data_IF_531292340457
#
_entry.id   IF_531292340457
#
_cell.length_a   1.000
_cell.length_b   1.000
_cell.length_c   1.000
_cell.angle_alpha   90.00
_cell.angle_beta   90.00
_cell.angle_gamma   90.00
#
_symmetry.space_group_name_H-M   'P 1'
#
loop_
_entity.id
_entity.type
_entity.pdbx_description
1 polymer ?
#
# COMPACT_ATOMS: atom_id res chain seq x y z
N UNK A 1 17.20 -13.13 -6.29
CA UNK A 1 16.29 -13.98 -7.28
C UNK A 1 15.32 -12.47 -7.97
N UNK A 2 15.17 -12.79 -8.70
CA UNK A 2 13.28 -11.57 -9.09
C UNK A 2 12.27 -12.01 -8.10
N UNK A 3 11.80 -10.87 -7.44
CA UNK A 3 10.90 -10.78 -6.65
C UNK A 3 9.56 -11.30 -7.12
N UNK A 4 9.24 -12.54 -6.66
CA UNK A 4 7.63 -13.18 -6.70
C UNK A 4 6.54 -11.98 -7.79
N UNK A 5 6.85 -10.91 -6.43
CA UNK A 5 5.34 -9.96 -6.54
C UNK A 5 5.50 -8.41 -6.78
N UNK A 6 5.06 -7.93 -7.31
CA UNK A 6 5.66 -6.90 -8.10
C UNK A 6 4.46 -5.67 -7.26
N UNK A 7 4.83 -4.87 -6.43
CA UNK A 7 4.52 -3.79 -5.54
C UNK A 7 4.36 -1.96 -6.27
N UNK A 8 3.01 -1.87 -6.71
CA UNK A 8 2.83 -0.48 -7.66
C UNK A 8 2.21 0.64 -6.45
N UNK A 9 3.26 1.16 -6.19
CA UNK A 9 2.58 2.05 -5.37
C UNK A 9 1.65 3.43 -5.85
N UNK A 10 0.79 3.34 -4.80
CA UNK A 10 -0.67 4.20 -5.34
C UNK A 10 -0.82 5.55 -4.88
N UNK A 11 -0.18 5.50 -3.40
CA UNK A 11 -0.44 7.17 -2.79
C UNK A 11 1.17 6.76 -2.10
N UNK A 12 1.94 8.14 -1.58
CA UNK A 12 2.60 8.62 -0.74
C UNK A 12 2.04 10.12 -0.22
N UNK A 13 2.62 9.63 1.20
CA UNK A 13 2.70 11.12 2.20
C UNK A 13 3.45 11.12 3.06
N UNK A 14 4.27 12.35 3.35
CA UNK A 14 5.23 12.11 4.59
C UNK A 14 5.02 10.63 6.11
N UNK A 15 3.87 10.34 6.12
CA UNK A 15 3.58 9.38 7.19
C UNK A 15 3.27 8.24 6.52
N UNK A 16 2.74 8.03 5.66
CA UNK A 16 1.63 6.58 4.96
C UNK A 16 2.03 6.40 3.42
N UNK A 17 2.22 4.86 2.94
CA UNK A 17 2.24 4.81 1.71
C UNK A 17 1.21 3.90 1.46
N UNK A 18 0.25 3.62 0.38
CA UNK A 18 -1.00 2.33 -0.42
C UNK A 18 -0.08 1.67 -1.85
N UNK A 19 0.44 0.71 -1.68
CA UNK A 19 0.46 -0.14 -3.01
C UNK A 19 -0.66 -1.43 -3.30
N UNK A 20 -0.38 -1.42 -4.75
CA UNK A 20 -1.13 -2.59 -5.07
C UNK A 20 -0.86 -3.67 -5.23
N UNK A 21 -0.24 -4.83 -4.86
CA UNK A 21 0.45 -6.11 -5.00
C UNK A 21 -0.28 -7.05 -5.68
N UNK A 22 0.97 -7.45 -6.85
CA UNK A 22 0.70 -8.22 -8.20
C UNK A 22 1.13 -8.86 -8.54
N UNK A 23 0.95 -10.52 -8.76
CA UNK A 23 1.62 -11.44 -9.52
C UNK A 23 1.36 -11.76 -10.99
N UNK A 24 3.06 -11.13 -11.54
CA UNK A 24 2.54 -10.81 -12.76
C UNK A 24 1.09 -9.89 -13.13
N UNK A 25 0.03 -10.31 -14.36
CA UNK A 25 -0.97 -9.92 -14.28
C UNK A 25 -2.10 -9.35 -13.02
N UNK A 26 -1.66 -10.76 -12.55
CA UNK A 26 -2.83 -11.09 -11.28
C UNK A 26 -3.38 -9.88 -9.88
N UNK A 27 -4.14 -9.03 -9.66
CA UNK A 27 -4.23 -8.25 -8.73
C UNK A 27 -4.27 -9.30 -7.10
N UNK A 28 -2.92 -9.17 -6.00
CA UNK A 28 -2.95 -10.01 -5.09
C UNK A 28 -3.39 -9.50 -4.52
N UNK A 29 -3.83 -8.31 -3.69
CA UNK A 29 -4.53 -7.67 -2.90
C UNK A 29 -3.56 -5.96 -2.75
N UNK A 30 -4.10 -5.24 -1.64
CA UNK A 30 -3.47 -4.13 -0.91
C UNK A 30 -2.42 -4.10 0.25
N UNK A 31 -1.29 -3.32 -0.20
CA UNK A 31 -0.56 -2.95 0.98
C UNK A 31 -1.10 -1.29 1.26
N UNK A 32 -1.06 -1.55 2.82
CA UNK A 32 -1.25 0.05 3.75
C UNK A 32 0.37 0.13 4.54
N UNK A 33 1.05 1.02 4.65
CA UNK A 33 2.16 1.02 5.22
C UNK A 33 1.64 2.34 6.27
N UNK A 34 1.81 2.60 7.45
CA UNK A 34 1.87 3.48 8.73
C UNK A 34 3.43 4.11 9.01
N UNK A 35 3.60 5.22 9.22
CA UNK A 35 4.84 5.45 9.33
C UNK A 35 4.85 5.77 11.00
N UNK A 36 4.88 5.39 12.28
CA UNK A 36 4.84 6.34 13.35
C UNK A 36 6.27 6.03 14.03
N UNK A 37 6.59 6.82 15.32
CA UNK A 37 7.84 7.50 15.71
C UNK A 37 9.22 6.01 15.81
N UNK A 38 8.45 5.22 16.25
CA UNK A 38 9.14 3.86 16.80
C UNK A 38 8.44 2.18 15.84
N UNK A 39 7.66 2.20 15.68
CA UNK A 39 6.64 1.26 14.77
C UNK A 39 6.04 1.80 13.47
N UNK A 40 6.44 0.56 12.77
CA UNK A 40 5.54 1.05 11.58
C UNK A 40 4.14 -0.44 11.07
N UNK A 41 3.07 0.29 11.16
CA UNK A 41 2.27 -0.81 10.88
C UNK A 41 1.90 -0.90 9.34
N UNK A 42 1.89 -1.75 9.07
CA UNK A 42 1.66 -2.78 8.14
C UNK A 42 0.31 -3.55 8.24
N UNK A 43 -0.65 -3.40 6.85
CA UNK A 43 -1.56 -3.97 7.10
C UNK A 43 -1.86 -4.47 5.29
N UNK A 44 -2.00 -5.73 5.52
CA UNK A 44 -1.57 -6.18 3.58
C UNK A 44 -3.45 -7.14 3.76
N UNK A 45 -4.00 -7.07 2.82
CA UNK A 45 -5.38 -7.27 2.63
C UNK A 45 -5.05 -8.10 1.52
N UNK A 46 -5.38 -9.32 1.27
CA UNK A 46 -4.94 -10.49 -0.05
C UNK A 46 -6.42 -10.51 -0.24
N UNK A 47 -6.74 -10.19 -1.23
CA UNK A 47 -7.77 -10.54 -2.41
C UNK A 47 -7.85 -12.04 -3.06
N UNK A 48 -7.15 -12.56 -2.97
CA UNK A 48 -6.25 -14.09 -3.55
C UNK A 48 -6.30 -14.90 -2.42
N UNK A 49 -6.39 -16.14 -1.76
CA UNK A 49 -5.12 -17.44 -1.61
C UNK A 49 -4.05 -17.33 -1.71
N UNK A 50 -3.03 -17.04 -1.13
CA UNK A 50 -1.21 -17.59 -1.12
C UNK A 50 -1.00 -18.20 -0.44
N UNK A 51 0.02 -18.47 -0.29
CA UNK A 51 0.91 -20.09 0.41
C UNK A 51 1.36 -19.21 1.23
N UNK A 52 1.72 -19.70 2.55
CA UNK A 52 2.42 -18.89 3.74
C UNK A 52 3.26 -18.80 3.57
N UNK A 53 4.19 -19.50 2.58
CA UNK A 53 5.39 -19.16 2.17
C UNK A 53 6.00 -17.76 1.40
N UNK A 54 4.92 -17.78 0.69
CA UNK A 54 4.48 -16.64 -0.40
C UNK A 54 3.91 -15.47 0.13
N UNK A 55 3.31 -15.02 1.83
CA UNK A 55 3.60 -14.35 2.27
C UNK A 55 4.46 -14.14 3.19
N UNK A 56 5.04 -14.88 3.96
CA UNK A 56 6.26 -14.74 4.43
C UNK A 56 7.34 -13.63 3.27
N UNK A 57 7.34 -14.83 1.95
CA UNK A 57 8.77 -13.90 1.07
C UNK A 57 8.28 -12.55 0.70
N UNK A 58 6.72 -12.27 0.39
CA UNK A 58 6.08 -10.62 0.43
C UNK A 58 6.49 -9.96 2.02
N UNK A 59 5.98 -10.02 2.23
CA UNK A 59 6.83 -9.27 4.07
C UNK A 59 8.27 -9.09 4.15
N UNK A 60 9.26 -9.98 3.98
CA UNK A 60 10.27 -9.92 3.70
C UNK A 60 10.70 -8.99 2.20
N UNK A 61 9.71 -8.98 1.38
CA UNK A 61 10.30 -8.16 0.34
C UNK A 61 9.49 -6.56 0.81
N UNK A 62 8.31 -6.48 1.35
CA UNK A 62 8.26 -5.40 1.98
C UNK A 62 8.85 -4.66 2.84
N UNK A 63 9.60 -5.38 3.48
CA UNK A 63 10.88 -4.61 4.42
C UNK A 63 12.02 -4.66 3.90
N UNK A 64 12.99 -4.92 3.17
CA UNK A 64 13.72 -4.42 2.30
C UNK A 64 13.28 -3.47 1.10
N UNK A 65 12.41 -4.02 0.85
CA UNK A 65 12.15 -2.46 -0.44
C UNK A 65 11.21 -1.71 -0.26
N UNK A 66 10.63 -1.40 0.71
CA UNK A 66 10.10 -0.17 1.14
C UNK A 66 10.47 0.14 2.36
N UNK A 67 10.44 -0.38 3.52
CA UNK A 67 10.26 -0.20 4.54
C UNK A 67 12.16 0.71 4.99
N UNK A 68 12.89 -0.37 4.78
CA UNK A 68 14.50 -0.36 4.78
C UNK A 68 15.08 0.86 3.92
N UNK A 69 14.39 1.08 2.99
CA UNK A 69 14.05 2.45 2.02
C UNK A 69 13.97 3.92 2.64
N UNK A 70 12.72 3.89 3.38
CA UNK A 70 12.25 4.93 4.04
C UNK A 70 12.69 5.06 5.42
N UNK A 71 12.85 4.08 5.99
CA UNK A 71 13.85 4.36 7.67
C UNK A 71 14.47 3.19 7.94
N UNK A 72 16.06 3.71 8.19
CA UNK A 72 16.83 2.55 8.21
C UNK A 72 16.61 2.09 9.47
N UNK A 73 17.37 0.29 9.51
CA UNK A 73 16.52 -0.44 10.48
C UNK A 73 17.52 0.24 11.57
N UNK A 74 18.23 0.47 12.19
CA UNK A 74 18.33 0.99 13.26
C UNK A 74 17.77 2.39 14.24
N UNK A 75 16.68 2.96 13.24
CA UNK A 75 16.04 3.82 13.32
C UNK A 75 14.38 3.71 14.19
N UNK A 76 14.25 1.87 13.41
CA UNK A 76 13.13 1.47 13.47
C UNK A 76 13.32 0.43 15.14
N UNK A 77 12.13 0.91 15.96
CA UNK A 77 12.00 -0.86 16.76
C UNK A 77 11.40 -2.18 16.54
N UNK A 78 10.29 -1.78 15.63
CA UNK A 78 9.13 -2.76 15.29
C UNK A 78 8.52 -2.42 14.20
N UNK A 79 8.43 -3.33 12.99
CA UNK A 79 7.63 -3.45 12.48
C UNK A 79 6.43 -4.91 12.38
N UNK A 80 5.30 -4.37 13.15
CA UNK A 80 4.20 -4.94 12.86
C UNK A 80 3.33 -4.72 11.43
N UNK A 81 3.04 -6.17 11.42
CA UNK A 81 2.55 -6.87 9.98
C UNK A 81 1.24 -7.17 10.97
N UNK A 82 0.24 -6.92 9.66
CA UNK A 82 -1.28 -7.95 10.03
C UNK A 82 -1.80 -8.10 8.66
N UNK A 83 -2.27 -9.27 8.35
CA UNK A 83 -2.50 -9.19 7.24
C UNK A 83 -4.15 -10.29 6.65
N UNK A 84 -4.98 -9.66 6.25
CA UNK A 84 -6.55 -10.24 6.33
C UNK A 84 -6.59 -10.25 5.29
N UNK A 85 -7.83 -11.27 4.66
CA UNK A 85 -8.57 -11.79 3.38
C UNK A 85 -9.73 -11.11 3.36
N UNK A 86 -9.45 -11.07 2.03
CA UNK A 86 -10.91 -10.25 1.70
C UNK A 86 -11.58 -9.76 0.15
N UNK A 87 -12.71 -9.28 0.18
CA UNK A 87 -12.72 -9.47 -1.32
C UNK A 87 -13.67 -7.74 -1.79
N UNK A 88 -12.91 -7.13 -2.90
CA UNK A 88 -13.31 -6.14 -2.91
C UNK A 88 -15.16 -6.08 -3.62
N UNK A 89 -15.86 -5.74 -2.60
CA UNK A 89 -17.23 -5.77 -3.06
C UNK A 89 -17.98 -4.11 -3.93
N UNK A 90 -17.47 -3.21 -3.46
CA UNK A 90 -17.80 -1.76 -4.07
C UNK A 90 -16.43 -0.92 -3.96
N UNK A 91 -16.33 0.25 -4.87
CA UNK A 91 -15.69 1.61 -4.74
C UNK A 91 -16.46 2.46 -5.14
N UNK A 92 -16.38 4.00 -4.67
CA UNK A 92 -16.80 5.14 -4.54
C UNK A 92 -15.67 6.11 -5.22
N UNK A 93 -15.84 6.93 -5.82
CA UNK A 93 -14.98 7.93 -5.61
C UNK A 93 -15.63 9.55 -6.06
N UNK A 94 -15.12 10.03 -4.95
CA UNK A 94 -15.44 11.66 -4.93
C UNK A 94 -14.84 12.62 -5.25
N UNK A 95 -14.94 12.90 -6.34
CA UNK A 95 -13.95 14.71 -6.96
C UNK A 95 -14.45 15.97 -6.19
N UNK A 96 -14.09 16.64 -5.98
CA UNK A 96 -14.79 17.89 -5.66
C UNK A 96 -15.25 18.46 -6.34
N UNK A 97 -16.66 18.94 -6.25
CA UNK A 97 -17.04 19.75 -7.47
C UNK A 97 -16.07 20.97 -7.64
N UNK A 98 -15.52 20.96 -8.77
CA UNK A 98 -14.66 21.73 -9.39
C UNK A 98 -15.66 23.21 -9.78
N UNK A 99 -15.19 24.52 -9.59
CA UNK A 99 -16.51 25.32 -9.77
C UNK A 99 -16.58 25.35 -11.54
N UNK A 100 -18.20 25.29 -10.85
CA UNK A 100 -18.81 25.26 -12.77
C UNK A 100 -19.81 26.74 -12.63
N UNK A 101 -19.81 27.71 -11.44
CA UNK A 101 -20.10 28.93 -10.96
C UNK A 101 -18.91 30.18 -11.42
N UNK A 102 -17.87 29.82 -12.33
CA UNK A 102 -17.43 31.01 -12.99
C UNK A 102 -18.03 31.26 -14.79
N UNK A 103 -19.74 32.00 -14.12
CA UNK A 103 -20.08 31.90 -15.67
C UNK A 103 -19.37 33.58 -16.03
N UNK A 104 -18.67 34.16 -17.11
CA UNK A 104 -18.14 35.18 -17.63
C UNK A 104 -19.28 36.47 -16.81
N UNK A 105 -18.66 37.43 -16.43
CA UNK A 105 -19.26 38.65 -15.97
C UNK A 105 -18.57 39.16 -16.96
N UNK A 106 -19.33 39.14 -18.19
CA UNK A 106 -18.76 40.56 -19.47
C UNK A 106 -18.93 41.99 -19.00
N UNK A 107 -18.40 42.50 -19.27
CA UNK A 107 -18.32 43.93 -19.19
C UNK A 107 -17.38 44.54 -20.53
#
# INVERSE_FOLDING_TARGET
MADKFNLSRLVRTVASEIYVVWEGERRVGQLHIHYAHYTIHVTLMLEVDISMTDEEDLVEQIDEDIISSYLPSFEREEMLVTIFRGEEISSFSYAPSTMEDIEDEEE
#
